data_IF_146382855395
#
_entry.id   IF_146382855395
#
_cell.length_a   1.000
_cell.length_b   1.000
_cell.length_c   1.000
_cell.angle_alpha   90.00
_cell.angle_beta   90.00
_cell.angle_gamma   90.00
#
_symmetry.space_group_name_H-M   'P 1'
#
loop_
_entity.id
_entity.type
_entity.pdbx_description
1 polymer ?
#
# COMPACT_ATOMS: atom_id res chain seq x y z
N UNK A 1 0.28 6.88 8.23
CA UNK A 1 -1.07 7.03 8.77
C UNK A 1 -2.15 6.08 9.51
N UNK A 2 -2.64 5.96 8.08
CA UNK A 2 -4.01 4.82 8.41
C UNK A 2 -3.51 3.69 9.05
N UNK A 3 -2.61 3.35 8.40
CA UNK A 3 -2.17 1.73 9.95
C UNK A 3 -2.14 1.82 11.23
N UNK A 4 -1.17 3.18 11.23
CA UNK A 4 -1.06 3.59 12.50
C UNK A 4 -2.21 3.77 13.76
N UNK A 5 -3.49 4.38 12.73
CA UNK A 5 -4.71 4.63 13.43
C UNK A 5 -5.94 2.93 13.78
N UNK A 6 -5.82 2.43 12.42
CA UNK A 6 -5.90 1.04 12.74
C UNK A 6 -5.32 0.31 13.56
N UNK A 7 -4.29 0.32 13.98
CA UNK A 7 -3.71 -0.21 15.38
C UNK A 7 -3.79 -0.02 16.51
N UNK A 8 -3.89 1.42 16.79
CA UNK A 8 -4.53 2.38 17.88
C UNK A 8 -6.41 2.07 18.01
N UNK A 9 -7.09 1.72 16.93
CA UNK A 9 -8.34 1.13 17.51
C UNK A 9 -8.24 -0.39 17.70
N UNK A 10 -7.24 -0.71 16.84
CA UNK A 10 -7.61 -2.43 16.98
C UNK A 10 -7.09 -2.53 18.71
N UNK A 11 -5.85 -1.80 19.31
CA UNK A 11 -5.80 -1.58 20.69
C UNK A 11 -6.92 -1.27 21.51
N UNK A 12 -7.62 -0.09 20.99
CA UNK A 12 -8.62 0.65 22.04
C UNK A 12 -9.91 -0.30 22.20
N UNK A 13 -10.55 -1.48 20.78
CA UNK A 13 -10.87 -2.35 21.05
C UNK A 13 -10.63 -4.01 21.72
N UNK A 14 -8.95 -3.99 22.32
CA UNK A 14 -8.55 -5.11 22.68
C UNK A 14 -8.63 -5.08 24.13
N UNK A 15 -8.29 -3.00 24.62
CA UNK A 15 -8.48 -2.81 26.07
C UNK A 15 -10.15 -3.04 26.42
N UNK A 16 -10.60 -2.58 25.45
CA UNK A 16 -12.33 -2.50 26.17
C UNK A 16 -13.30 -3.64 26.14
N UNK A 17 -12.86 -5.16 25.40
CA UNK A 17 -13.07 -5.95 25.60
C UNK A 17 -11.89 -6.88 26.70
N UNK A 18 -11.24 -6.70 26.91
CA UNK A 18 -10.52 -7.18 28.43
C UNK A 18 -10.73 -6.66 29.80
N UNK A 19 -11.28 -5.32 29.81
CA UNK A 19 -11.87 -4.62 30.43
C UNK A 19 -13.09 -4.93 30.92
N UNK A 20 -14.28 -5.54 30.04
CA UNK A 20 -15.75 -5.89 30.03
C UNK A 20 -15.64 -7.68 31.07
N UNK A 21 -14.45 -8.43 29.88
CA UNK A 21 -13.68 -9.59 30.50
C UNK A 21 -13.90 -9.35 31.70
N UNK A 22 -13.15 -8.61 32.34
CA UNK A 22 -12.54 -8.59 33.67
C UNK A 22 -13.54 -7.95 34.82
N UNK A 23 -14.31 -7.42 34.14
CA UNK A 23 -15.73 -7.12 35.75
C UNK A 23 -16.69 -7.84 35.71
N UNK A 24 -16.80 -9.08 34.02
CA UNK A 24 -17.40 -10.46 34.86
C UNK A 24 -19.02 -10.08 33.30
N UNK A 25 -18.84 -8.97 32.58
CA UNK A 25 -20.15 -8.69 31.67
C UNK A 25 -19.97 -9.78 30.72
N UNK A 26 -20.90 -10.15 30.51
CA UNK A 26 -20.94 -11.53 28.95
C UNK A 26 -20.67 -10.22 27.57
N UNK A 27 -19.62 -10.62 27.25
CA UNK A 27 -19.39 -9.75 25.67
C UNK A 27 -19.90 -10.07 24.96
N UNK A 28 -21.45 -11.11 25.22
CA UNK A 28 -22.58 -11.30 24.01
C UNK A 28 -23.68 -9.69 23.98
N UNK A 29 -23.94 -9.19 25.72
CA UNK A 29 -24.27 -8.46 25.22
C UNK A 29 -24.06 -7.15 25.35
N UNK A 30 -23.01 -6.97 25.27
CA UNK A 30 -22.12 -5.64 24.75
C UNK A 30 -21.34 -5.01 23.79
N UNK A 31 -22.18 -4.09 23.10
CA UNK A 31 -21.72 -4.19 22.30
C UNK A 31 -20.40 -3.06 21.79
N UNK A 32 -20.07 -2.93 20.56
CA UNK A 32 -18.43 -1.97 20.76
C UNK A 32 -18.94 -0.54 20.61
N UNK A 33 -18.48 0.37 21.66
CA UNK A 33 -18.70 2.01 21.37
C UNK A 33 -18.77 2.67 19.96
N UNK A 34 -19.63 3.23 19.88
CA UNK A 34 -19.55 4.01 18.40
C UNK A 34 -18.43 4.70 17.96
N UNK A 35 -17.81 5.46 18.77
CA UNK A 35 -16.47 6.08 18.89
C UNK A 35 -15.30 5.28 18.10
N UNK A 36 -14.96 4.26 18.54
CA UNK A 36 -13.93 2.84 18.29
C UNK A 36 -14.53 2.40 16.94
N UNK A 37 -15.73 2.17 16.65
CA UNK A 37 -15.92 1.56 14.91
C UNK A 37 -15.89 2.80 14.37
N UNK A 38 -15.89 4.30 14.45
CA UNK A 38 -16.03 5.00 13.83
C UNK A 38 -14.85 5.25 13.23
N UNK A 39 -13.71 4.99 14.20
CA UNK A 39 -12.43 5.53 14.22
C UNK A 39 -11.46 4.42 13.39
N UNK A 40 -11.96 3.00 13.63
CA UNK A 40 -11.45 1.49 12.48
C UNK A 40 -12.01 2.07 11.61
N UNK A 41 -13.08 2.61 11.09
CA UNK A 41 -13.39 3.06 9.74
C UNK A 41 -12.85 3.85 8.52
N UNK A 42 -12.85 4.53 9.89
CA UNK A 42 -11.76 5.94 9.15
C UNK A 42 -10.78 5.50 8.62
N UNK A 43 -9.40 4.41 9.59
CA UNK A 43 -8.40 4.47 9.58
C UNK A 43 -8.22 2.90 8.64
N UNK A 44 -9.43 2.35 8.64
CA UNK A 44 -9.34 1.79 7.60
C UNK A 44 -9.78 2.31 5.94
N UNK A 45 -10.03 3.87 5.36
CA UNK A 45 -9.90 4.18 4.71
C UNK A 45 -8.99 4.96 4.26
N UNK A 46 -8.60 5.58 5.32
CA UNK A 46 -7.11 6.19 4.79
C UNK A 46 -6.10 5.17 5.09
N UNK A 47 -6.20 4.14 5.42
CA UNK A 47 -5.31 2.89 4.69
C UNK A 47 -5.29 2.80 3.18
N UNK A 48 -6.12 2.13 2.85
CA UNK A 48 -6.87 2.35 1.81
C UNK A 48 -6.44 2.85 0.40
N UNK A 49 -7.01 4.34 0.83
CA UNK A 49 -6.33 5.58 0.22
C UNK A 49 -5.12 5.75 0.16
N UNK A 50 -4.16 5.95 1.41
CA UNK A 50 -2.52 5.31 1.05
C UNK A 50 -2.17 4.80 0.43
N UNK A 51 -2.25 3.41 0.44
CA UNK A 51 -2.29 2.56 -0.38
C UNK A 51 -2.34 2.58 -2.09
N UNK A 52 -3.23 2.92 -1.94
CA UNK A 52 -3.61 3.15 -3.95
C UNK A 52 -2.31 4.73 -4.28
N UNK A 53 -2.66 5.55 -3.43
CA UNK A 53 -1.47 6.95 -3.61
C UNK A 53 0.06 6.61 -3.62
N UNK A 54 0.38 5.04 -2.75
CA UNK A 54 1.84 4.77 -2.93
C UNK A 54 1.96 4.30 -4.26
N UNK A 55 0.87 3.47 -4.65
CA UNK A 55 1.12 2.56 -6.07
C UNK A 55 1.72 3.34 -6.99
N UNK A 56 2.49 2.82 -7.97
CA UNK A 56 2.95 3.27 -9.10
C UNK A 56 1.66 3.45 -10.21
N UNK A 57 1.72 4.46 -11.31
CA UNK A 57 0.64 4.64 -12.50
C UNK A 57 0.88 3.24 -13.11
N UNK A 58 0.38 2.70 -14.11
CA UNK A 58 -0.31 1.90 -14.90
C UNK A 58 0.68 2.43 -15.90
N UNK A 59 1.63 1.35 -16.62
CA UNK A 59 2.34 1.41 -18.02
C UNK A 59 1.54 1.55 -18.74
N UNK A 60 1.56 2.51 -19.78
CA UNK A 60 0.70 1.92 -21.17
C UNK A 60 1.15 1.01 -21.83
N UNK A 61 -0.19 0.17 -22.56
CA UNK A 61 -0.25 -1.21 -23.29
C UNK A 61 0.74 -0.98 -24.53
N UNK A 62 0.69 -0.05 -25.66
CA UNK A 62 0.83 0.47 -26.40
C UNK A 62 2.76 0.26 -25.97
N UNK A 63 3.19 -0.62 -27.12
CA UNK A 63 5.34 -0.88 -27.35
C UNK A 63 5.67 0.62 -27.75
N UNK A 64 4.84 1.34 -28.57
CA UNK A 64 5.18 2.53 -29.20
C UNK A 64 5.34 3.33 -28.57
N UNK A 65 4.92 3.82 -27.15
CA UNK A 65 5.06 4.47 -25.80
C UNK A 65 6.98 4.11 -25.28
N UNK A 66 6.26 2.60 -25.28
CA UNK A 66 8.58 2.37 -24.79
C UNK A 66 9.30 2.74 -25.69
N UNK A 67 9.21 2.33 -27.27
CA UNK A 67 10.26 2.28 -28.35
C UNK A 67 9.98 4.26 -28.33
N UNK A 68 9.19 5.08 -27.76
CA UNK A 68 9.51 6.95 -27.89
C UNK A 68 10.86 6.96 -26.99
N UNK A 69 11.01 6.34 -25.69
CA UNK A 69 11.95 6.40 -24.94
C UNK A 69 13.19 6.10 -25.09
N UNK A 70 13.48 5.46 -26.32
CA UNK A 70 15.40 4.32 -26.88
C UNK A 70 15.65 5.30 -27.80
N UNK A 71 16.63 6.04 -27.36
CA UNK A 71 17.73 6.61 -28.25
C UNK A 71 18.46 5.29 -29.54
N UNK A 72 18.81 6.26 -30.50
CA UNK A 72 19.31 5.29 -31.60
C UNK A 72 20.54 4.62 -30.93
N UNK A 73 21.67 5.12 -30.35
CA UNK A 73 22.56 4.45 -30.02
C UNK A 73 22.08 3.03 -28.45
N UNK A 74 21.09 3.57 -27.62
CA UNK A 74 20.52 2.59 -27.21
C UNK A 74 19.67 1.17 -28.20
N UNK A 75 19.39 1.41 -29.44
CA UNK A 75 18.75 0.28 -30.08
C UNK A 75 20.12 -0.34 -30.85
N UNK A 76 21.19 0.91 -31.24
CA UNK A 76 22.27 0.00 -32.18
C UNK A 76 23.32 -0.32 -31.45
N UNK A 77 23.49 -0.66 -30.51
CA UNK A 77 24.02 -0.83 -29.50
C UNK A 77 24.13 -2.80 -29.56
N UNK A 78 24.41 -3.34 -30.69
CA UNK A 78 23.85 -4.95 -30.62
C UNK A 78 25.48 -5.66 -29.94
N UNK A 79 24.94 -5.78 -28.94
CA UNK A 79 26.23 -6.55 -28.07
C UNK A 79 26.53 -7.76 -29.08
N UNK A 80 26.11 -8.64 -29.85
CA UNK A 80 26.45 -9.68 -30.30
C UNK A 80 27.31 -9.44 -31.59
N UNK A 81 27.25 -8.23 -31.95
CA UNK A 81 28.22 -8.10 -33.27
C UNK A 81 29.15 -6.96 -33.23
N UNK A 82 29.57 -6.71 -31.60
CA UNK A 82 30.62 -5.81 -31.06
C UNK A 82 31.69 -6.34 -32.10
N UNK A 83 32.43 -5.04 -32.55
CA UNK A 83 33.83 -5.84 -33.28
C UNK A 83 35.05 -4.69 -32.09
N UNK A 84 36.11 -5.45 -31.61
CA UNK A 84 36.93 -4.75 -30.71
C UNK A 84 38.27 -4.04 -31.27
N UNK A 85 38.01 -3.84 -32.82
CA UNK A 85 38.93 -3.36 -33.65
C UNK A 85 38.78 -1.97 -33.83
N UNK A 86 38.53 -0.79 -33.00
CA UNK A 86 37.87 0.48 -33.33
C UNK A 86 39.17 1.34 -32.70
N UNK A 87 39.26 2.71 -32.52
CA UNK A 87 39.85 4.06 -32.32
C UNK A 87 40.35 4.09 -31.27
N UNK A 88 39.62 3.11 -30.38
CA UNK A 88 39.80 3.46 -28.70
C UNK A 88 38.58 4.70 -28.21
#
# INVERSE_FOLDING_TARGET
AGLVLLLHAGYSTYEHLAYLKAIGHKVADSSIPIDIVVECLVASFLAIVGAIYVTPELKPIALEHEMKKLTIDGVDGRSSFRVFNHRG
#
